data_IF_718707447069
#
_entry.id   IF_718707447069
#
_cell.length_a   1.000
_cell.length_b   1.000
_cell.length_c   1.000
_cell.angle_alpha   90.00
_cell.angle_beta   90.00
_cell.angle_gamma   90.00
#
_symmetry.space_group_name_H-M   'P 1'
#
loop_
_entity.id
_entity.type
_entity.pdbx_description
1 polymer ?
#
# COMPACT_ATOMS: atom_id res chain seq x y z
N UNK A 1 -7.63 35.59 -6.61
CA UNK A 1 -5.95 35.77 -7.16
C UNK A 1 -5.95 34.32 -7.67
N UNK A 2 -4.70 34.31 -8.46
CA UNK A 2 -4.55 33.30 -9.73
C UNK A 2 -3.24 32.39 -8.08
N UNK A 3 -3.36 31.24 -7.64
CA UNK A 3 -2.35 30.64 -6.80
C UNK A 3 -0.69 30.27 -8.17
N UNK A 4 -0.15 31.64 -7.30
CA UNK A 4 1.22 31.38 -8.09
C UNK A 4 1.83 30.07 -7.87
N UNK A 5 2.23 30.02 -8.93
CA UNK A 5 3.11 28.49 -9.02
C UNK A 5 4.01 28.39 -8.43
N UNK A 6 4.26 27.22 -7.19
CA UNK A 6 5.27 27.24 -6.30
C UNK A 6 6.25 26.63 -7.06
N UNK A 7 6.71 26.33 -8.22
CA UNK A 7 8.06 26.51 -9.02
C UNK A 7 8.51 27.77 -9.66
N UNK A 8 7.71 28.39 -9.50
CA UNK A 8 7.62 30.05 -9.80
C UNK A 8 8.55 30.96 -8.55
N UNK A 9 8.54 30.69 -7.20
CA UNK A 9 8.76 30.88 -5.97
C UNK A 9 10.66 31.21 -5.91
N UNK A 10 11.25 31.96 -5.41
CA UNK A 10 12.52 32.13 -4.81
C UNK A 10 12.86 30.63 -4.48
N UNK A 11 13.72 30.55 -4.00
CA UNK A 11 14.62 29.90 -3.29
C UNK A 11 13.71 30.01 -1.28
N UNK A 12 14.15 31.03 -0.90
CA UNK A 12 13.67 31.33 0.43
C UNK A 12 12.32 31.08 0.36
N UNK A 13 11.44 31.88 -0.30
CA UNK A 13 9.24 31.45 -0.29
C UNK A 13 9.48 29.82 -0.41
N UNK A 14 9.81 29.12 -1.21
CA UNK A 14 10.15 27.68 -1.13
C UNK A 14 10.51 27.10 0.47
N UNK A 15 11.36 27.27 0.64
CA UNK A 15 11.97 27.00 1.86
C UNK A 15 10.77 27.52 2.99
N UNK A 16 10.65 28.81 2.88
CA UNK A 16 9.62 29.06 3.89
C UNK A 16 8.15 28.05 4.11
N UNK A 17 7.77 28.46 2.93
CA UNK A 17 6.47 27.33 2.81
C UNK A 17 6.67 25.66 3.47
N UNK A 18 7.18 25.24 3.07
CA UNK A 18 8.02 23.97 3.95
C UNK A 18 7.85 23.94 5.20
N UNK A 19 8.58 25.15 5.71
CA UNK A 19 8.57 25.08 7.20
C UNK A 19 7.47 25.42 7.84
N UNK A 20 6.16 26.41 6.64
CA UNK A 20 4.66 26.23 7.53
C UNK A 20 3.98 25.23 7.37
N UNK A 21 4.48 23.93 6.82
CA UNK A 21 3.72 22.67 5.98
C UNK A 21 3.61 21.87 7.28
N UNK A 22 2.69 21.08 8.09
CA UNK A 22 2.76 19.95 8.46
C UNK A 22 3.18 19.07 7.58
N UNK A 23 4.42 18.49 8.03
CA UNK A 23 4.86 17.39 7.56
C UNK A 23 4.68 15.65 8.12
N UNK A 24 4.05 14.82 7.63
CA UNK A 24 4.08 13.95 8.24
C UNK A 24 5.14 12.80 7.99
N UNK A 25 4.96 11.81 9.17
CA UNK A 25 6.60 10.89 9.38
C UNK A 25 6.81 10.07 8.26
N UNK A 26 6.04 10.09 7.39
CA UNK A 26 6.18 9.31 5.80
C UNK A 26 6.63 9.90 4.38
N UNK A 27 6.40 11.29 5.07
CA UNK A 27 6.75 12.09 3.54
C UNK A 27 7.99 12.66 3.98
N UNK A 28 8.77 12.39 5.35
CA UNK A 28 9.65 13.39 5.94
C UNK A 28 10.97 13.20 4.78
N UNK A 29 11.48 11.64 4.44
CA UNK A 29 12.55 11.66 3.51
C UNK A 29 12.66 12.09 2.00
N UNK A 30 11.27 12.47 1.88
CA UNK A 30 10.88 12.85 0.58
C UNK A 30 11.25 14.62 0.72
N UNK A 31 10.58 15.09 1.78
CA UNK A 31 10.81 16.45 1.96
C UNK A 31 12.32 17.06 2.23
N UNK A 32 12.92 16.16 3.12
CA UNK A 32 14.46 16.34 3.23
C UNK A 32 15.31 16.61 1.95
N UNK A 33 14.92 15.49 1.12
CA UNK A 33 15.68 15.65 -0.05
C UNK A 33 15.27 16.48 -0.89
N UNK A 34 14.27 17.21 -0.68
CA UNK A 34 13.56 18.58 -1.48
C UNK A 34 14.82 19.67 -0.88
N UNK A 35 14.41 19.72 0.22
CA UNK A 35 15.51 20.79 0.96
C UNK A 35 16.53 20.90 1.00
N UNK A 36 17.12 19.78 0.65
CA UNK A 36 19.05 19.59 0.49
C UNK A 36 19.03 19.67 -0.66
N UNK A 37 18.14 19.77 -1.83
CA UNK A 37 18.02 20.07 -3.47
C UNK A 37 18.11 21.50 -3.81
N UNK A 38 17.06 22.30 -2.89
CA UNK A 38 16.76 23.80 -2.19
C UNK A 38 18.03 24.39 -2.05
N UNK A 39 18.88 23.88 -0.86
CA UNK A 39 19.71 24.60 -0.10
C UNK A 39 21.13 24.40 -1.15
N UNK A 40 21.25 23.44 -1.55
CA UNK A 40 22.52 23.31 -2.39
C UNK A 40 22.16 23.72 -4.29
N UNK A 41 21.10 24.32 -4.37
CA UNK A 41 20.72 24.59 -5.90
C UNK A 41 21.52 23.59 -6.54
N UNK A 42 20.94 22.22 -6.78
CA UNK A 42 20.95 21.43 -7.42
C UNK A 42 19.79 21.18 -8.25
N UNK A 43 19.68 22.02 -9.26
CA UNK A 43 18.67 22.36 -10.21
C UNK A 43 18.43 21.15 -10.54
N UNK A 44 18.99 19.91 -11.02
CA UNK A 44 18.84 18.66 -11.83
C UNK A 44 17.67 17.83 -10.84
N UNK A 45 17.97 17.74 -9.16
CA UNK A 45 16.95 17.53 -8.49
C UNK A 45 15.81 18.00 -8.00
N UNK A 46 15.76 19.95 -7.79
CA UNK A 46 14.83 20.34 -8.25
C UNK A 46 13.60 19.92 -9.50
N UNK A 47 14.40 20.29 -10.50
CA UNK A 47 13.79 19.92 -11.71
C UNK A 47 13.04 18.25 -11.58
N UNK A 48 13.71 17.97 -11.24
CA UNK A 48 12.84 16.38 -10.85
C UNK A 48 11.72 16.52 -10.34
N UNK A 49 11.90 16.99 -8.87
CA UNK A 49 10.81 16.72 -7.89
C UNK A 49 9.35 17.79 -8.59
N UNK A 50 10.15 19.07 -9.15
CA UNK A 50 9.01 20.26 -9.53
C UNK A 50 7.98 19.24 -10.93
N UNK A 51 8.94 18.61 -11.50
CA UNK A 51 8.09 17.34 -12.38
C UNK A 51 6.35 17.10 -12.34
N UNK A 52 6.73 16.89 -10.72
CA UNK A 52 5.42 15.80 -10.06
C UNK A 52 4.02 16.87 -9.52
N UNK A 53 4.27 18.02 -9.91
CA UNK A 53 2.88 18.90 -9.91
C UNK A 53 3.42 20.79 -9.55
N UNK A 54 2.43 21.04 -9.57
CA UNK A 54 2.55 22.72 -9.54
C UNK A 54 2.48 23.52 -7.94
N UNK A 55 1.85 22.43 -7.05
CA UNK A 55 2.27 22.95 -5.89
C UNK A 55 2.84 21.72 -5.10
N UNK A 56 3.38 22.80 -3.42
CA UNK A 56 4.30 21.71 -2.85
C UNK A 56 3.75 20.24 -2.26
N UNK A 57 2.43 20.10 -2.28
CA UNK A 57 1.62 18.92 -1.78
C UNK A 57 1.50 18.09 -2.54
N UNK A 58 1.09 18.21 -4.34
CA UNK A 58 1.65 17.57 -4.78
C UNK A 58 3.00 17.15 -5.56
N UNK A 59 3.74 18.01 -5.49
CA UNK A 59 4.96 17.40 -5.50
C UNK A 59 5.67 16.49 -4.84
N UNK A 60 5.73 16.11 -3.41
CA UNK A 60 5.75 15.64 -2.89
C UNK A 60 5.08 13.97 -2.98
N UNK A 61 3.66 14.27 -3.15
CA UNK A 61 2.90 12.49 -2.55
C UNK A 61 3.26 12.50 -4.64
N UNK A 62 3.26 13.23 -5.05
CA UNK A 62 3.46 12.25 -6.53
C UNK A 62 4.88 11.78 -6.96
N UNK A 63 5.64 12.21 -6.33
CA UNK A 63 7.20 12.12 -5.66
C UNK A 63 7.14 10.25 -5.33
N UNK A 64 6.37 10.69 -4.32
CA UNK A 64 6.04 9.16 -3.42
C UNK A 64 5.69 8.20 -4.08
N UNK A 65 4.13 8.89 -4.35
CA UNK A 65 3.85 7.91 -5.20
C UNK A 65 4.33 7.01 -6.44
N UNK A 66 5.45 8.03 -7.23
CA UNK A 66 5.70 7.07 -7.89
C UNK A 66 7.14 6.43 -7.63
N UNK A 67 7.82 6.75 -6.78
CA UNK A 67 8.81 5.62 -6.15
C UNK A 67 8.38 4.45 -5.82
N UNK A 68 6.93 4.65 -5.03
CA UNK A 68 6.40 3.17 -5.03
C UNK A 68 5.81 2.57 -6.08
N UNK A 69 5.34 3.19 -7.64
CA UNK A 69 5.23 2.87 -8.48
C UNK A 69 6.05 2.09 -9.29
N UNK A 70 7.43 2.25 -9.10
CA UNK A 70 8.37 2.06 -9.63
C UNK A 70 9.11 0.44 -9.17
N UNK A 71 8.41 0.06 -7.86
CA UNK A 71 8.64 -0.99 -7.14
C UNK A 71 7.72 -2.02 -7.54
N UNK A 72 6.85 -1.57 -8.20
CA UNK A 72 5.75 -2.89 -9.02
C UNK A 72 6.55 -3.09 -10.39
N UNK A 73 7.38 -1.78 -10.96
CA UNK A 73 7.37 -2.06 -12.97
C UNK A 73 6.77 -0.91 -13.12
N UNK A 74 5.45 0.12 -12.36
CA UNK A 74 4.98 1.05 -13.16
C UNK A 74 5.77 2.17 -13.48
N UNK A 75 6.24 3.09 -14.39
CA UNK A 75 7.23 3.38 -14.94
C UNK A 75 6.50 4.91 -15.32
N UNK A 76 4.94 5.11 -15.61
CA UNK A 76 4.13 6.03 -16.53
C UNK A 76 3.69 6.99 -15.32
N UNK A 77 4.01 8.12 -16.08
CA UNK A 77 3.74 9.20 -15.05
C UNK A 77 2.37 9.34 -15.48
N UNK A 78 1.16 9.32 -14.70
CA UNK A 78 -0.06 10.16 -15.45
C UNK A 78 -0.96 10.49 -14.23
N UNK A 79 -1.44 11.60 -14.69
CA UNK A 79 -1.86 12.81 -13.77
C UNK A 79 -3.25 12.61 -14.11
N UNK A 80 -4.31 13.28 -13.03
CA UNK A 80 -5.35 13.19 -13.13
C UNK A 80 -6.04 14.55 -13.62
N UNK A 81 -7.07 14.92 -13.69
CA UNK A 81 -7.35 16.54 -14.14
C UNK A 81 -7.07 17.31 -12.83
N UNK A 82 -6.64 16.80 -11.35
CA UNK A 82 -6.64 17.50 -9.97
C UNK A 82 -5.05 17.83 -10.01
N UNK A 83 -4.44 16.49 -10.66
CA UNK A 83 -2.54 16.87 -10.39
C UNK A 83 -2.31 15.84 -10.04
N UNK A 84 -3.55 15.06 -9.56
CA UNK A 84 -2.82 14.00 -8.65
C UNK A 84 -2.54 12.54 -9.60
N UNK A 85 -1.40 11.91 -9.21
CA UNK A 85 -0.56 10.59 -10.15
C UNK A 85 -2.19 9.96 -9.95
N UNK A 86 -2.09 9.31 -11.25
CA UNK A 86 -3.39 8.19 -11.05
C UNK A 86 -2.65 7.14 -10.79
N UNK A 87 -3.47 5.76 -9.99
CA UNK A 87 -3.23 4.81 -9.48
C UNK A 87 -3.07 3.72 -10.50
N UNK A 88 -2.04 3.11 -10.28
CA UNK A 88 -1.64 1.80 -11.43
C UNK A 88 -2.61 0.73 -11.00
N UNK A 89 -2.76 0.29 -12.44
CA UNK A 89 -4.22 -1.29 -12.20
C UNK A 89 -2.83 -2.27 -11.83
N UNK A 90 -3.28 -3.21 -11.07
CA UNK A 90 -1.84 -4.40 -10.80
C UNK A 90 -3.05 -5.60 -11.66
N UNK A 91 -2.32 -6.31 -12.31
CA UNK A 91 -3.04 -7.47 -13.09
C UNK A 91 -2.92 -9.00 -11.84
N UNK A 92 -4.10 -9.64 -12.78
CA UNK A 92 -3.92 -10.82 -12.37
C UNK A 92 -4.61 -10.84 -10.36
N UNK A 93 -5.26 -9.87 -10.54
CA UNK A 93 -6.15 -9.82 -9.07
C UNK A 93 -6.73 -10.84 -8.69
N UNK A 94 -6.88 -11.50 -7.91
CA UNK A 94 -7.58 -12.26 -7.15
C UNK A 94 -8.30 -12.25 -5.86
N UNK A 95 -9.41 -12.56 -5.14
CA UNK A 95 -9.68 -12.46 -4.51
C UNK A 95 -10.21 -13.62 -3.40
N UNK A 96 -9.68 -14.21 -2.54
CA UNK A 96 -9.87 -15.42 -1.78
C UNK A 96 -10.86 -15.16 -0.43
N UNK A 97 -11.78 -15.82 -0.81
CA UNK A 97 -12.86 -15.82 0.39
C UNK A 97 -11.93 -16.65 1.80
N UNK A 98 -11.68 -16.00 2.95
CA UNK A 98 -11.49 -16.83 4.24
C UNK A 98 -12.61 -17.62 4.80
N UNK A 99 -13.25 -16.49 5.09
CA UNK A 99 -14.93 -17.07 6.01
C UNK A 99 -16.19 -16.07 6.03
N UNK A 100 -17.12 -16.63 6.23
CA UNK A 100 -18.38 -15.92 6.40
C UNK A 100 -18.63 -16.51 7.46
N UNK A 101 -19.24 -14.77 8.52
CA UNK A 101 -19.89 -15.55 9.84
C UNK A 101 -21.31 -15.46 9.22
N UNK A 102 -22.11 -16.19 10.15
CA UNK A 102 -23.45 -16.47 9.97
C UNK A 102 -24.41 -15.78 10.17
N UNK A 103 -24.10 -14.58 10.46
CA UNK A 103 -24.77 -13.22 10.51
C UNK A 103 -24.64 -12.49 9.25
N UNK A 104 -23.77 -13.03 8.59
CA UNK A 104 -24.47 -12.85 6.66
C UNK A 104 -23.19 -11.34 6.37
N UNK A 105 -23.19 -11.05 5.35
CA UNK A 105 -22.38 -10.18 4.58
C UNK A 105 -21.17 -9.20 5.26
N UNK A 106 -21.46 -9.03 6.51
CA UNK A 106 -21.34 -8.06 7.00
C UNK A 106 -19.99 -8.14 7.73
N UNK A 107 -19.85 -9.71 7.98
CA UNK A 107 -18.41 -10.22 8.51
C UNK A 107 -18.40 -11.59 7.73
N UNK A 108 -17.60 -10.46 6.10
CA UNK A 108 -17.02 -11.46 5.60
C UNK A 108 -15.12 -11.39 5.79
N UNK A 109 -14.87 -12.20 5.93
CA UNK A 109 -13.07 -12.37 5.94
C UNK A 109 -12.35 -13.09 4.61
N UNK A 110 -11.90 -11.61 3.57
CA UNK A 110 -11.24 -12.27 2.57
C UNK A 110 -9.66 -11.79 2.03
N UNK A 111 -8.86 -12.39 1.45
CA UNK A 111 -7.83 -11.44 1.16
C UNK A 111 -8.06 -11.06 0.02
N UNK A 112 -7.19 -10.42 -1.18
CA UNK A 112 -6.49 -10.26 -2.14
C UNK A 112 -5.27 -9.89 -2.65
N UNK A 113 -4.96 -10.58 -3.75
CA UNK A 113 -3.61 -10.47 -4.25
C UNK A 113 -3.46 -10.32 -5.45
N UNK A 114 -2.45 -9.27 -6.16
CA UNK A 114 -2.39 -8.63 -7.75
C UNK A 114 -1.01 -8.70 -7.70
N UNK A 115 -0.37 -8.50 -8.99
CA UNK A 115 0.76 -8.83 -9.60
C UNK A 115 0.90 -7.47 -10.50
N UNK A 116 2.45 -6.64 -10.14
CA UNK A 116 2.67 -5.63 -10.64
C UNK A 116 3.31 -5.92 -12.28
N UNK A 117 3.74 -5.09 -13.09
CA UNK A 117 3.90 -5.32 -14.08
C UNK A 117 5.69 -6.01 -14.20
N UNK A 118 6.58 -5.66 -13.03
CA UNK A 118 7.58 -6.21 -12.80
C UNK A 118 7.81 -8.15 -12.50
N UNK A 119 6.05 -8.53 -12.33
CA UNK A 119 6.25 -9.81 -11.69
C UNK A 119 6.40 -9.64 -10.41
N UNK A 120 6.31 -9.05 -9.52
CA UNK A 120 6.39 -8.51 -8.04
C UNK A 120 4.57 -8.40 -7.66
N UNK A 121 4.50 -9.66 -6.67
CA UNK A 121 3.19 -9.73 -6.30
C UNK A 121 3.14 -8.52 -4.94
N UNK A 122 1.44 -7.87 -4.53
CA UNK A 122 0.87 -7.53 -3.38
C UNK A 122 -0.40 -8.09 -2.91
N UNK A 123 -0.31 -7.88 -1.31
CA UNK A 123 -1.65 -8.32 -1.03
C UNK A 123 -2.86 -7.01 -0.45
N UNK A 124 -3.79 -7.46 -0.14
CA UNK A 124 -4.90 -6.69 0.48
C UNK A 124 -5.53 -7.56 1.41
N UNK A 125 -6.18 -7.11 2.23
CA UNK A 125 -6.90 -7.65 3.31
C UNK A 125 -8.37 -6.61 3.80
N UNK A 126 -9.60 -7.81 3.68
CA UNK A 126 -10.51 -7.56 4.23
C UNK A 126 -10.94 -8.65 5.36
N UNK A 127 -10.60 -7.61 6.64
CA UNK A 127 -10.87 -8.44 8.15
C UNK A 127 -12.07 -7.75 8.87
N UNK A 128 -12.73 -8.37 9.32
CA UNK A 128 -14.21 -7.81 9.98
C UNK A 128 -14.28 -9.45 11.26
N UNK A 129 -14.42 -8.24 12.36
CA UNK A 129 -15.08 -8.84 13.26
C UNK A 129 -16.24 -8.14 13.87
N UNK A 130 -16.81 -8.53 14.44
CA UNK A 130 -18.11 -8.05 15.30
C UNK A 130 -18.16 -6.22 16.31
N UNK A 131 -17.00 -5.91 16.04
CA UNK A 131 -16.46 -5.04 16.92
C UNK A 131 -15.44 -3.91 16.79
N UNK A 132 -15.16 -4.76 14.78
CA UNK A 132 -14.49 -3.53 14.37
C UNK A 132 -13.71 -4.29 12.82
N UNK A 133 -13.05 -3.53 11.88
CA UNK A 133 -12.33 -4.38 10.67
C UNK A 133 -11.16 -3.92 10.72
N UNK A 134 -10.43 -4.30 10.17
CA UNK A 134 -9.13 -3.82 9.41
C UNK A 134 -8.83 -4.35 7.80
N UNK A 135 -9.12 -2.95 7.16
CA UNK A 135 -9.38 -3.10 5.71
C UNK A 135 -8.47 -2.07 4.77
N UNK A 136 -7.21 -2.90 3.79
CA UNK A 136 -7.02 -2.18 2.82
C UNK A 136 -6.78 -2.99 1.48
N UNK A 137 -7.19 -2.40 0.38
CA UNK A 137 -6.74 -3.08 -0.89
C UNK A 137 -5.85 -3.07 -1.30
N UNK A 138 -5.56 -3.49 -2.75
CA UNK A 138 -4.23 -3.67 -3.65
C UNK A 138 -4.09 -2.24 -3.78
N UNK A 139 -2.92 -1.78 -3.35
CA UNK A 139 -1.99 -0.83 -3.58
C UNK A 139 -0.63 -1.02 -3.58
N UNK A 140 -0.09 0.25 -4.31
CA UNK A 140 1.57 0.02 -4.51
C UNK A 140 2.44 0.45 -2.94
N UNK A 141 1.76 0.57 -1.62
CA UNK A 141 2.15 0.69 -0.23
C UNK A 141 1.64 -0.32 0.60
N UNK A 142 1.64 -1.27 -0.70
CA UNK A 142 1.28 -3.06 0.19
C UNK A 142 2.27 -3.62 -0.04
N UNK A 143 2.24 -4.85 0.95
CA UNK A 143 3.68 -5.68 0.99
C UNK A 143 4.27 -6.19 -0.23
N UNK A 144 5.52 -6.35 -0.63
CA UNK A 144 5.86 -7.05 -1.86
C UNK A 144 6.87 -8.23 -1.56
N UNK A 145 6.18 -9.17 -2.62
CA UNK A 145 6.35 -10.27 -2.25
C UNK A 145 6.84 -11.02 -4.19
N UNK A 146 7.42 -12.06 -4.19
CA UNK A 146 8.40 -12.31 -4.81
C UNK A 146 7.39 -13.55 -5.75
N UNK A 147 6.63 -13.80 -5.12
CA UNK A 147 5.47 -14.85 -5.81
C UNK A 147 4.07 -14.74 -5.18
N UNK A 148 3.31 -15.27 -6.16
CA UNK A 148 1.85 -15.36 -5.28
C UNK A 148 1.63 -16.08 -4.24
N UNK A 149 1.93 -17.04 -3.78
CA UNK A 149 2.48 -18.10 -2.95
C UNK A 149 2.60 -17.30 -1.58
N UNK A 150 3.93 -16.67 -1.74
CA UNK A 150 4.64 -15.47 -0.54
C UNK A 150 3.30 -14.19 -0.51
N UNK A 151 2.62 -13.55 -1.18
CA UNK A 151 1.78 -12.83 -1.50
C UNK A 151 0.25 -13.40 -0.34
N UNK A 152 -0.14 -14.27 -0.82
CA UNK A 152 -1.02 -14.99 0.17
C UNK A 152 -0.54 -15.42 1.18
N UNK A 153 0.41 -16.24 1.38
CA UNK A 153 0.72 -16.31 2.87
C UNK A 153 0.71 -15.15 4.07
N UNK A 154 1.15 -14.05 3.10
CA UNK A 154 1.75 -12.63 3.65
C UNK A 154 -0.05 -11.93 4.22
N UNK A 155 -0.60 -12.20 3.45
CA UNK A 155 -2.31 -11.78 3.60
C UNK A 155 -2.79 -12.67 4.53
N UNK A 156 -2.90 -13.96 4.24
CA UNK A 156 -3.31 -15.13 5.64
C UNK A 156 -2.95 -14.52 6.87
N UNK A 157 -1.73 -14.27 7.43
CA UNK A 157 -1.17 -13.82 8.47
C UNK A 157 -1.34 -12.36 9.20
N UNK A 158 -1.58 -11.61 7.89
CA UNK A 158 -2.28 -10.11 8.47
C UNK A 158 -3.66 -10.52 8.81
N UNK A 159 -4.38 -11.60 8.31
CA UNK A 159 -5.82 -11.72 8.88
C UNK A 159 -5.58 -12.24 10.10
N UNK A 160 -4.66 -13.26 10.33
CA UNK A 160 -4.82 -13.79 11.44
C UNK A 160 -4.29 -12.85 12.92
N UNK A 161 -3.52 -12.34 12.19
CA UNK A 161 -3.16 -11.30 13.61
C UNK A 161 -4.07 -10.50 13.85
N UNK A 162 -4.89 -9.81 12.77
CA UNK A 162 -6.09 -8.93 13.21
C UNK A 162 -7.23 -9.58 14.46
N UNK A 163 -7.35 -11.06 13.97
CA UNK A 163 -8.26 -11.67 14.34
C UNK A 163 -7.48 -12.48 16.04
N UNK A 164 -6.34 -12.32 16.01
CA UNK A 164 -5.73 -13.37 17.29
C UNK A 164 -6.54 -11.78 18.77
N UNK A 165 -6.28 -10.67 18.02
CA UNK A 165 -6.57 -9.72 19.18
C UNK A 165 -8.42 -8.86 19.39
N UNK A 166 -9.05 -9.95 18.72
CA UNK A 166 -10.64 -10.25 19.00
C UNK A 166 -11.25 -10.87 19.74
N UNK A 167 -11.69 -10.38 20.89
CA UNK A 167 -12.90 -11.11 21.58
C UNK A 167 -14.44 -11.47 20.70
N UNK A 168 -14.49 -12.22 19.51
CA UNK A 168 -15.13 -12.27 18.68
C UNK A 168 -15.02 -13.78 18.08
N UNK A 169 -16.45 -14.86 18.46
CA UNK A 169 -16.50 -16.10 18.27
C UNK A 169 -16.11 -16.81 16.85
N UNK A 170 -15.87 -15.82 15.96
CA UNK A 170 -15.66 -16.44 14.29
C UNK A 170 -14.24 -16.24 14.20
N UNK A 171 -13.32 -15.48 15.26
CA UNK A 171 -11.79 -14.94 15.30
C UNK A 171 -11.14 -16.59 14.81
N UNK A 172 -11.75 -17.55 15.87
CA UNK A 172 -10.78 -19.02 15.40
C UNK A 172 -11.51 -19.38 14.59
N UNK A 173 -12.07 -19.16 13.89
CA UNK A 173 -12.90 -20.44 12.57
C UNK A 173 -11.86 -19.07 11.57
N UNK A 174 -11.90 -17.80 11.13
CA UNK A 174 -10.88 -17.46 10.21
C UNK A 174 -9.41 -17.70 10.63
N UNK A 175 -9.05 -17.73 11.81
CA UNK A 175 -7.55 -17.71 12.27
C UNK A 175 -7.53 -19.38 11.59
N UNK A 176 -7.98 -20.49 12.16
CA UNK A 176 -7.96 -21.77 11.58
C UNK A 176 -7.91 -22.19 10.01
N UNK A 177 -8.91 -21.45 9.45
CA UNK A 177 -8.68 -21.78 7.71
C UNK A 177 -7.55 -20.78 7.53
N UNK A 178 -7.27 -19.75 7.51
CA UNK A 178 -6.09 -18.80 6.86
C UNK A 178 -4.73 -20.08 7.19
N UNK A 179 -4.48 -20.43 8.33
CA UNK A 179 -3.81 -21.54 8.58
C UNK A 179 -3.73 -22.48 7.47
N UNK A 180 -5.09 -23.16 7.80
CA UNK A 180 -5.05 -24.14 6.68
C UNK A 180 -4.99 -24.23 5.35
N UNK A 181 -5.16 -22.90 5.00
CA UNK A 181 -4.88 -22.31 3.18
C UNK A 181 -3.16 -21.98 2.95
N UNK A 182 -2.51 -21.58 4.77
CA UNK A 182 -1.45 -21.19 4.32
C UNK A 182 -0.65 -23.29 4.35
N UNK A 183 -0.90 -24.15 5.20
CA UNK A 183 0.16 -25.30 4.77
C UNK A 183 -0.65 -25.86 3.81
N UNK A 184 -1.79 -25.69 2.87
CA UNK A 184 -2.13 -26.35 1.51
C UNK A 184 -1.38 -25.30 0.61
N UNK A 185 -0.70 -23.82 0.39
CA UNK A 185 -0.08 -23.30 -0.17
C UNK A 185 0.92 -23.61 -0.20
N UNK A 186 1.69 -24.35 0.96
CA UNK A 186 3.18 -24.28 1.41
C UNK A 186 3.33 -26.15 1.06
N UNK A 187 2.22 -26.11 0.23
CA UNK A 187 3.08 -28.14 0.75
C UNK A 187 2.90 -28.73 1.61
N UNK A 188 2.77 -28.46 2.68
CA UNK A 188 2.84 -29.07 4.21
C UNK A 188 1.02 -29.74 4.46
N UNK A 189 1.21 -31.05 4.02
CA UNK A 189 -0.35 -31.53 4.80
C UNK A 189 0.66 -31.81 5.97
N UNK A 190 -0.59 -31.97 6.99
CA UNK A 190 -0.43 -32.74 8.56
C UNK A 190 -0.47 -34.49 7.99
N UNK A 191 0.24 -34.77 8.27
CA UNK A 191 0.36 -36.26 8.02
C UNK A 191 -0.75 -37.06 8.99
N UNK A 192 -1.49 -37.31 8.05
CA UNK A 192 -2.66 -38.42 8.95
C UNK A 192 -1.83 -39.39 9.52
N UNK A 193 -1.54 -39.60 10.65
CA UNK A 193 -1.02 -40.87 11.20
C UNK A 193 -2.63 -41.63 11.70
N UNK A 194 -2.82 -42.32 10.54
CA UNK A 194 -3.57 -43.55 10.62
C UNK A 194 -3.20 -44.91 11.62
N UNK A 195 -3.54 -44.74 12.92
CA UNK A 195 -3.10 -45.64 13.81
C UNK A 195 -3.71 -46.65 13.48
N UNK A 196 -2.91 -47.72 12.56
CA UNK A 196 -3.67 -49.12 12.84
C UNK A 196 -3.57 -49.92 14.24
#
# INVERSE_FOLDING_TARGET
MAKREYKNLSKDEKLKEIKETFIARAEQEAYSKYISALENDDTKTINYFESFGDDLRKIISNYRCFNQNLLFGFETKTYNESGWMERPVFFEKEEILIYVHKNGWKEKNFIEVAKGKNGKWTNGIWAQSNTGGNVDGISVWGEIHDTKELAIVGACHRIIKFHEDKSWNGSDKVIYLALEFIETILGRRPVQLSLF
#
